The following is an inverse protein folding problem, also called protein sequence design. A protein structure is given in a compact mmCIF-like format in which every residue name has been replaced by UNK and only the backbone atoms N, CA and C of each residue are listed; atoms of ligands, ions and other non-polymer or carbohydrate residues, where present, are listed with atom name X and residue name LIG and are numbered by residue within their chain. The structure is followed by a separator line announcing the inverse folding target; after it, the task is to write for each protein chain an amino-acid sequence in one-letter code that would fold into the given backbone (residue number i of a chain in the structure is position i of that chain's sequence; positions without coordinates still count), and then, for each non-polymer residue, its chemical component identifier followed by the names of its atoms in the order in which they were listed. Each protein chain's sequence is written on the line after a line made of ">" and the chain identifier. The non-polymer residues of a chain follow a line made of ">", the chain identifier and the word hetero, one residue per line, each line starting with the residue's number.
data_IF_880555659643
#
_entry.id   IF_880555659643
#
_cell.length_a   1.000
_cell.length_b   1.000
_cell.length_c   1.000
_cell.angle_alpha   90.00
_cell.angle_beta   90.00
_cell.angle_gamma   90.00
#
_symmetry.space_group_name_H-M   'P 1'
#
loop_
_entity.id
_entity.type
_entity.pdbx_description
1 polymer ?
#
# COMPACT_ATOMS: atom_id res chain seq x y z
N UNK A 1 4.66 -8.84 -22.34
CA UNK A 1 3.09 -8.43 -22.06
C UNK A 1 3.40 -7.26 -20.91
N UNK A 2 3.38 -6.22 -21.26
CA UNK A 2 3.32 -4.61 -20.33
C UNK A 2 1.86 -3.97 -20.70
N UNK A 3 0.94 -4.98 -20.00
CA UNK A 3 -0.51 -4.23 -19.72
C UNK A 3 -0.80 -2.94 -19.13
N UNK A 4 -1.63 -1.77 -19.47
CA UNK A 4 -1.63 -1.03 -18.44
C UNK A 4 -2.02 -1.11 -17.09
N UNK A 5 -2.63 -2.63 -17.24
CA UNK A 5 -2.54 -3.33 -15.56
C UNK A 5 -1.72 -3.40 -14.50
N UNK A 6 -0.84 -3.70 -15.21
CA UNK A 6 0.58 -4.03 -14.97
C UNK A 6 1.33 -2.82 -13.99
N UNK A 7 1.22 -1.91 -15.01
CA UNK A 7 1.90 -0.66 -14.44
C UNK A 7 0.79 0.21 -13.46
N UNK A 8 -0.22 0.00 -13.14
CA UNK A 8 -1.07 0.11 -11.64
C UNK A 8 -0.67 -0.63 -10.56
N UNK A 9 -0.38 -1.86 -10.91
CA UNK A 9 0.07 -2.81 -9.85
C UNK A 9 0.90 -2.52 -9.57
N UNK A 10 2.20 -2.37 -10.09
CA UNK A 10 3.65 -1.65 -9.64
C UNK A 10 3.37 -0.38 -8.99
N UNK A 11 2.90 0.60 -9.67
CA UNK A 11 2.76 1.91 -8.87
C UNK A 11 1.72 1.40 -7.31
N UNK A 12 0.72 0.54 -7.03
CA UNK A 12 -0.07 -0.05 -5.94
C UNK A 12 0.88 -0.48 -5.11
N UNK A 13 2.11 -1.26 -5.45
CA UNK A 13 2.69 -1.95 -4.37
C UNK A 13 4.23 -0.95 -3.95
N UNK A 14 4.23 -0.31 -4.47
CA UNK A 14 5.61 0.55 -4.71
C UNK A 14 5.04 1.47 -3.58
N UNK A 15 4.13 2.11 -3.30
CA UNK A 15 3.34 3.02 -2.46
C UNK A 15 2.78 2.35 -1.38
N UNK A 16 2.71 1.20 -1.14
CA UNK A 16 2.34 0.54 -0.38
C UNK A 16 3.64 0.40 0.58
N UNK A 17 4.52 0.25 -0.05
CA UNK A 17 6.02 -0.32 0.32
C UNK A 17 6.74 0.75 1.05
N UNK A 18 6.48 2.53 0.39
CA UNK A 18 6.06 3.68 0.53
C UNK A 18 5.92 3.62 2.26
N UNK A 19 4.81 3.05 3.14
CA UNK A 19 4.53 2.80 4.11
C UNK A 19 3.03 3.99 3.76
N UNK A 20 2.47 4.52 2.31
CA UNK A 20 1.07 5.07 2.32
C UNK A 20 0.05 4.15 2.95
N UNK A 21 -0.68 5.27 3.53
CA UNK A 21 -1.91 4.79 4.03
C UNK A 21 -3.21 4.12 2.89
N UNK A 22 -3.54 2.99 3.39
CA UNK A 22 -4.09 1.90 2.25
C UNK A 22 -5.39 3.19 2.04
N UNK A 23 -6.11 3.52 2.48
CA UNK A 23 -7.42 3.86 2.46
C UNK A 23 -6.85 5.57 1.24
N UNK A 24 -5.67 6.17 1.34
CA UNK A 24 -5.22 6.84 0.47
C UNK A 24 -5.12 6.70 -0.96
N UNK A 25 -4.41 5.38 -0.66
CA UNK A 25 -4.00 4.39 -2.10
C UNK A 25 -5.05 4.02 -2.31
N UNK A 26 -5.84 3.59 -2.05
CA UNK A 26 -7.44 3.27 -2.50
C UNK A 26 -8.01 4.21 -3.43
N UNK A 27 -8.17 4.94 -2.48
CA UNK A 27 -8.40 6.94 -3.68
C UNK A 27 -7.64 7.31 -5.00
N UNK A 28 -6.90 7.14 -4.80
CA UNK A 28 -6.02 7.62 -5.84
C UNK A 28 -5.77 6.60 -6.87
N UNK A 29 -6.03 4.99 -6.61
CA UNK A 29 -6.02 3.87 -7.33
C UNK A 29 -7.63 3.92 -8.10
N UNK A 30 -8.50 4.67 -7.51
CA UNK A 30 -9.53 4.26 -7.70
C UNK A 30 -10.43 3.33 -7.44
N UNK A 31 -9.62 2.54 -6.48
CA UNK A 31 -11.18 1.22 -6.42
C UNK A 31 -12.23 1.60 -5.54
N UNK A 32 -12.82 0.86 -6.49
CA UNK A 32 -14.57 0.68 -5.54
C UNK A 32 -14.71 -0.63 -4.56
N UNK A 33 -13.80 -1.46 -4.28
CA UNK A 33 -13.30 -2.71 -3.72
C UNK A 33 -11.97 -2.39 -2.77
N UNK A 34 -12.23 -2.08 -1.66
CA UNK A 34 -10.49 -1.98 -0.63
C UNK A 34 -9.90 -3.86 -1.13
N UNK A 35 -10.55 -5.34 -1.20
CA UNK A 35 -10.16 -6.23 -1.43
C UNK A 35 -9.00 -6.16 -2.42
N UNK A 36 -8.66 -5.31 -3.33
CA UNK A 36 -8.04 -5.22 -4.84
C UNK A 36 -6.76 -4.69 -4.46
N UNK A 37 -6.77 -3.52 -3.38
CA UNK A 37 -6.07 -2.43 -2.73
C UNK A 37 -4.95 -3.52 -1.36
N UNK A 38 -5.99 -4.41 -0.51
CA UNK A 38 -5.26 -4.85 0.49
C UNK A 38 -4.88 -6.46 0.11
N UNK A 39 -5.07 -7.17 -0.77
CA UNK A 39 -4.69 -8.02 -1.26
C UNK A 39 -3.27 -7.70 -1.76
N UNK A 40 -2.56 -6.76 -1.85
CA UNK A 40 -1.19 -6.06 -2.17
C UNK A 40 -0.36 -6.43 -0.80
N UNK A 41 -1.41 -5.90 0.41
CA UNK A 41 -0.93 -6.14 1.54
C UNK A 41 -0.79 -6.73 2.52
N UNK A 42 -1.28 -7.97 1.61
CA UNK A 42 -1.15 -9.12 2.23
C UNK A 42 0.35 -10.13 3.07
N UNK A 43 1.01 -9.24 2.68
CA UNK A 43 2.99 -9.21 3.07
C UNK A 43 3.15 -8.73 4.29
N UNK A 44 2.33 -7.88 4.42
CA UNK A 44 2.46 -6.86 5.71
C UNK A 44 2.38 -8.10 7.28
N UNK A 45 4.04 -7.84 7.47
CA UNK A 45 3.81 -8.94 8.98
C UNK A 45 3.83 -7.80 10.18
N UNK A 46 4.22 -8.50 11.36
CA UNK A 46 4.55 -7.66 12.70
C UNK A 46 5.20 -6.68 12.39
N UNK A 47 6.98 -7.44 11.73
CA UNK A 47 7.76 -6.16 11.18
C UNK A 47 7.19 -4.96 10.60
N UNK A 48 6.37 -4.55 9.24
CA UNK A 48 5.89 -3.96 9.23
C UNK A 48 5.20 -2.72 9.87
N UNK A 49 4.30 -3.28 11.15
CA UNK A 49 3.69 -2.42 11.86
C UNK A 49 4.22 -1.86 12.66
N UNK A 50 5.38 -2.57 13.34
CA UNK A 50 6.27 -2.01 14.52
C UNK A 50 7.29 -1.15 13.86
N UNK A 51 7.97 -0.96 12.08
CA UNK A 51 8.04 0.04 11.98
C UNK A 51 7.36 1.28 11.38
N UNK A 52 6.00 0.71 11.19
CA UNK A 52 5.15 2.39 11.37
C UNK A 52 4.77 3.01 12.69
N UNK A 53 4.96 2.01 13.71
CA UNK A 53 4.55 2.70 14.92
C UNK A 53 5.82 3.38 15.10
N UNK A 54 7.49 3.04 14.75
CA UNK A 54 8.22 3.67 15.34
C UNK A 54 8.44 5.18 14.25
N UNK A 55 7.99 4.66 12.96
CA UNK A 55 7.78 6.46 12.06
C UNK A 55 6.86 7.24 12.86
N UNK A 56 5.58 6.50 12.76
CA UNK A 56 4.93 7.35 14.06
C UNK A 56 5.38 8.25 15.12
N UNK A 57 6.11 7.70 15.96
CA UNK A 57 6.47 8.29 16.78
C UNK A 57 7.38 8.85 16.89
N UNK A 58 8.49 8.95 15.78
CA UNK A 58 9.46 10.13 15.13
C UNK A 58 9.12 11.23 14.79
N UNK A 59 7.51 11.11 13.93
CA UNK A 59 6.93 12.65 13.44
C UNK A 59 6.18 13.34 14.64
N UNK A 60 5.87 12.42 15.76
CA UNK A 60 5.20 13.08 17.07
C UNK A 60 6.77 13.92 17.94
#
# INVERSE_FOLDING_TARGET
>A
MTHPHVCRHTYCSNMAKAGMNPKALQYLMGHSDIGVTLNVYTHLGLIDAKEEMNRIAKLA
#
